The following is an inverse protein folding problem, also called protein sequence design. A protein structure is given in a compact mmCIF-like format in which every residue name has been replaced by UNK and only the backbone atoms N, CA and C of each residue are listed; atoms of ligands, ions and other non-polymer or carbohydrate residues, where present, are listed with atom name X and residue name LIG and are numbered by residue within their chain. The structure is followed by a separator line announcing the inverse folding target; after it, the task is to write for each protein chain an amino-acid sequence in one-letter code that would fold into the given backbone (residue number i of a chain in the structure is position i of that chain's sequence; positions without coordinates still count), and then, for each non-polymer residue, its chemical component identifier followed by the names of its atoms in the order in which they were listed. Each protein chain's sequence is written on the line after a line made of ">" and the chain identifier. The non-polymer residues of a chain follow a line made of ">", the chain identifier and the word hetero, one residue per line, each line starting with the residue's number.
data_IF_309751531223
#
_entry.id   IF_309751531223
#
_cell.length_a   1.000
_cell.length_b   1.000
_cell.length_c   1.000
_cell.angle_alpha   90.00
_cell.angle_beta   90.00
_cell.angle_gamma   90.00
#
_symmetry.space_group_name_H-M   'P 1'
#
loop_
_entity.id
_entity.type
_entity.pdbx_description
1 polymer ?
#
# COMPACT_ATOMS: atom_id res chain seq x y z
N UNK A 1 -54.21 45.24 5.93
CA UNK A 1 -54.65 44.29 4.71
C UNK A 1 -53.35 43.87 4.42
N UNK A 2 -52.63 42.67 4.81
CA UNK A 2 -51.18 42.03 4.49
C UNK A 2 -51.58 41.32 2.85
N UNK A 3 -50.81 42.17 1.95
CA UNK A 3 -51.32 41.65 0.48
C UNK A 3 -50.85 40.28 0.05
N UNK A 4 -51.47 39.36 0.50
CA UNK A 4 -51.06 38.06 -0.26
C UNK A 4 -50.10 37.85 -1.35
N UNK A 5 -49.29 37.98 -1.05
CA UNK A 5 -47.98 37.74 -2.28
C UNK A 5 -47.95 35.52 -2.33
N UNK A 6 -49.15 36.03 -3.33
CA UNK A 6 -49.00 34.61 -4.58
C UNK A 6 -47.59 34.56 -5.21
N UNK A 7 -46.88 33.37 -4.97
CA UNK A 7 -45.83 32.77 -5.21
C UNK A 7 -46.70 32.15 -6.31
N UNK A 8 -45.91 32.81 -8.01
CA UNK A 8 -45.87 31.87 -9.36
C UNK A 8 -45.66 30.54 -9.50
N UNK A 9 -46.51 29.31 -9.47
CA UNK A 9 -45.80 28.37 -9.51
C UNK A 9 -44.50 27.81 -10.01
N UNK A 10 -44.36 28.77 -10.85
CA UNK A 10 -42.90 28.60 -11.72
C UNK A 10 -41.29 28.76 -10.92
N UNK A 11 -41.84 29.66 -9.59
CA UNK A 11 -40.84 29.54 -8.57
C UNK A 11 -40.95 28.01 -7.88
N UNK A 12 -42.01 27.28 -7.74
CA UNK A 12 -41.48 26.41 -6.96
C UNK A 12 -41.19 25.25 -7.52
N UNK A 13 -41.14 25.14 -9.16
CA UNK A 13 -40.54 24.34 -9.71
C UNK A 13 -39.06 25.06 -9.90
N UNK A 14 -38.61 25.79 -9.96
CA UNK A 14 -37.19 25.90 -9.88
C UNK A 14 -36.77 26.18 -8.95
N UNK A 15 -37.25 26.04 -7.34
CA UNK A 15 -36.66 25.78 -6.57
C UNK A 15 -36.37 24.05 -6.12
N UNK A 16 -37.58 23.44 -6.55
CA UNK A 16 -37.77 22.09 -6.30
C UNK A 16 -36.19 21.40 -7.45
N UNK A 17 -36.46 22.06 -8.93
CA UNK A 17 -35.10 21.73 -9.95
C UNK A 17 -33.85 22.08 -9.30
N UNK A 18 -33.50 23.46 -8.88
CA UNK A 18 -31.93 23.91 -7.90
C UNK A 18 -32.15 22.76 -6.86
N UNK A 19 -33.07 22.07 -6.38
CA UNK A 19 -32.39 21.03 -4.65
C UNK A 19 -32.31 19.77 -5.43
N UNK A 20 -32.86 19.46 -6.18
CA UNK A 20 -32.54 17.92 -7.44
C UNK A 20 -30.88 18.54 -8.14
N UNK A 21 -30.51 19.14 -7.97
CA UNK A 21 -28.98 19.79 -9.30
C UNK A 21 -28.47 19.54 -7.86
N UNK A 22 -28.70 20.40 -6.47
CA UNK A 22 -27.76 20.17 -5.38
C UNK A 22 -27.30 18.99 -5.08
N UNK A 23 -28.46 18.23 -4.73
CA UNK A 23 -28.30 16.39 -4.07
C UNK A 23 -27.39 16.29 -5.23
N UNK A 24 -27.74 16.03 -6.49
CA UNK A 24 -26.57 15.46 -7.62
C UNK A 24 -25.27 15.82 -7.71
N UNK A 25 -25.03 17.10 -7.27
CA UNK A 25 -23.78 17.55 -7.12
C UNK A 25 -22.89 17.21 -6.19
N UNK A 26 -23.91 16.92 -4.79
CA UNK A 26 -23.38 16.02 -3.73
C UNK A 26 -22.74 14.87 -4.07
N UNK A 27 -24.03 13.83 -4.13
CA UNK A 27 -23.64 12.81 -4.58
C UNK A 27 -22.49 12.49 -5.65
N UNK A 28 -22.52 13.69 -6.83
CA UNK A 28 -21.19 13.47 -7.59
C UNK A 28 -19.53 13.45 -6.49
N UNK A 29 -19.70 14.83 -5.85
CA UNK A 29 -18.55 14.59 -4.82
C UNK A 29 -18.17 14.11 -4.12
N UNK A 30 -19.50 13.02 -3.60
CA UNK A 30 -19.24 11.61 -2.94
C UNK A 30 -18.57 10.87 -3.38
N UNK A 31 -18.85 9.92 -4.64
CA UNK A 31 -18.29 9.28 -5.54
C UNK A 31 -16.96 9.32 -5.93
N UNK A 32 -17.48 10.47 -6.28
CA UNK A 32 -15.55 10.91 -6.63
C UNK A 32 -14.51 10.83 -5.59
N UNK A 33 -15.01 11.59 -4.84
CA UNK A 33 -14.00 11.33 -3.47
C UNK A 33 -13.18 10.14 -2.90
N UNK A 34 -14.98 8.95 -3.28
CA UNK A 34 -14.56 7.68 -2.63
C UNK A 34 -13.64 7.15 -3.71
N UNK A 35 -14.34 7.13 -4.65
CA UNK A 35 -13.35 6.50 -5.82
C UNK A 35 -12.01 6.82 -5.79
N UNK A 36 -11.40 7.97 -5.41
CA UNK A 36 -10.02 8.51 -5.19
C UNK A 36 -9.45 8.12 -4.83
N UNK A 37 -9.79 7.66 -2.89
CA UNK A 37 -9.31 6.94 -2.31
C UNK A 37 -9.29 5.25 -2.52
N UNK A 38 -10.12 4.62 -2.89
CA UNK A 38 -9.69 3.16 -3.94
C UNK A 38 -8.76 3.33 -5.11
N UNK A 39 -9.09 4.34 -5.50
CA UNK A 39 -7.51 4.76 -6.65
C UNK A 39 -6.46 4.70 -6.18
N UNK A 40 -6.24 5.36 -5.18
CA UNK A 40 -4.84 5.66 -4.60
C UNK A 40 -4.56 4.16 -4.18
N UNK A 41 -5.01 3.43 -3.33
CA UNK A 41 -4.75 1.86 -3.35
C UNK A 41 -4.22 0.92 -4.13
N UNK A 42 -4.83 1.55 -5.19
CA UNK A 42 -4.50 0.11 -6.31
C UNK A 42 -3.20 1.22 -7.32
N UNK A 43 -2.39 2.16 -6.74
CA UNK A 43 -1.51 2.69 -7.74
C UNK A 43 -0.19 2.19 -6.58
N UNK A 44 0.59 1.20 -7.08
CA UNK A 44 2.23 1.39 -6.42
C UNK A 44 2.57 2.43 -6.21
N UNK A 45 3.19 1.96 -4.85
CA UNK A 45 4.34 3.20 -4.49
C UNK A 45 5.82 2.98 -4.29
N UNK A 46 6.04 1.69 -4.13
CA UNK A 46 7.33 1.09 -3.83
C UNK A 46 7.94 0.62 -5.33
N UNK A 47 6.94 0.30 -6.57
CA UNK A 47 7.86 0.34 -7.99
C UNK A 47 8.62 1.65 -7.90
N UNK A 48 8.68 2.88 -7.06
CA UNK A 48 9.24 4.00 -7.42
C UNK A 48 10.63 4.05 -6.95
N UNK A 49 10.76 3.42 -5.68
CA UNK A 49 12.08 2.96 -4.60
C UNK A 49 12.78 2.04 -4.83
N UNK A 50 12.24 0.74 -4.96
CA UNK A 50 12.63 -0.30 -4.85
C UNK A 50 12.81 -0.98 -6.11
N UNK A 51 13.37 -2.12 -6.66
CA UNK A 51 13.70 -2.90 -7.94
C UNK A 51 12.41 -3.86 -7.64
N UNK A 52 11.08 -3.51 -8.57
CA UNK A 52 10.71 -4.85 -8.89
C UNK A 52 10.95 -6.01 -9.41
N UNK A 53 10.38 -7.28 -8.67
CA UNK A 53 10.96 -8.50 -9.13
C UNK A 53 9.28 -9.49 -8.75
N UNK A 54 9.41 -9.94 -10.52
CA UNK A 54 7.90 -11.06 -9.97
C UNK A 54 7.71 -12.04 -9.34
N UNK A 55 7.36 -12.34 -8.88
CA UNK A 55 6.79 -13.79 -8.30
C UNK A 55 7.06 -15.10 -9.52
N UNK A 56 7.22 -15.06 -10.50
CA UNK A 56 7.58 -16.30 -11.83
C UNK A 56 8.63 -15.90 -11.65
N UNK A 57 9.69 -14.93 -11.14
CA UNK A 57 10.91 -14.53 -11.42
C UNK A 57 11.94 -15.04 -10.56
N UNK A 58 11.53 -14.88 -9.47
CA UNK A 58 11.79 -14.78 -8.31
C UNK A 58 12.85 -16.41 -8.00
N UNK A 59 12.28 -17.47 -7.86
CA UNK A 59 13.54 -18.22 -8.50
C UNK A 59 14.88 -18.04 -8.85
N UNK A 60 14.57 -17.96 -9.92
CA UNK A 60 15.74 -17.64 -10.85
C UNK A 60 16.66 -16.34 -10.41
N UNK A 61 16.12 -15.54 -9.73
CA UNK A 61 16.53 -14.04 -9.26
C UNK A 61 17.16 -14.66 -7.63
N UNK A 62 17.24 -15.77 -7.26
CA UNK A 62 17.58 -16.24 -5.74
C UNK A 62 18.73 -16.91 -6.42
N UNK A 63 18.55 -17.79 -7.29
CA UNK A 63 20.42 -18.53 -7.82
C UNK A 63 21.32 -17.10 -8.36
N UNK A 64 20.78 -16.35 -8.84
CA UNK A 64 21.91 -15.30 -8.93
C UNK A 64 22.08 -14.62 -7.79
N UNK A 65 21.24 -14.26 -7.02
CA UNK A 65 21.53 -13.08 -5.84
C UNK A 65 21.14 -13.98 -4.77
N UNK A 66 22.59 -14.95 -4.33
CA UNK A 66 21.80 -15.67 -2.76
C UNK A 66 21.69 -15.03 -1.64
N UNK A 67 21.96 -14.05 -1.47
CA UNK A 67 22.22 -12.95 -0.92
C UNK A 67 21.46 -11.98 -1.13
N UNK A 68 20.24 -11.60 -0.61
CA UNK A 68 19.16 -10.53 -1.00
C UNK A 68 18.28 -10.40 0.98
N UNK A 69 17.92 -8.80 0.37
CA UNK A 69 16.57 -8.60 1.29
C UNK A 69 15.78 -8.20 0.52
N UNK A 70 14.36 -8.81 0.50
CA UNK A 70 12.59 -9.26 -0.05
C UNK A 70 12.21 -8.56 0.78
N UNK A 71 11.29 -7.31 0.25
CA UNK A 71 10.19 -6.71 1.07
C UNK A 71 8.64 -6.97 0.23
N UNK A 72 8.08 -7.82 0.82
CA UNK A 72 7.01 -8.63 -0.22
C UNK A 72 5.61 -7.64 0.88
N UNK A 73 4.64 -7.62 -0.98
CA UNK A 73 2.92 -6.51 -0.19
C UNK A 73 2.20 -6.98 -1.39
N UNK A 74 1.09 -6.08 -1.36
CA UNK A 74 0.16 -6.34 -2.20
C UNK A 74 -0.64 -5.15 -1.64
N UNK A 75 -0.95 -4.78 -3.46
CA UNK A 75 -1.83 -3.54 -3.50
C UNK A 75 -3.41 -3.82 -2.49
N UNK A 76 -4.13 -2.31 -2.57
CA UNK A 76 -5.43 -2.53 -1.79
C UNK A 76 -5.50 -2.71 -0.41
N UNK A 77 -4.79 -2.43 0.73
CA UNK A 77 -4.75 -2.69 1.55
C UNK A 77 -4.11 -1.38 2.22
N UNK A 78 -5.02 -0.08 3.35
CA UNK A 78 -4.86 0.84 3.85
C UNK A 78 -3.32 0.84 4.55
N UNK A 79 -3.69 -0.63 5.97
CA UNK A 79 -3.03 -0.56 6.63
C UNK A 79 -1.17 -0.85 6.20
N UNK A 80 -1.25 -1.08 4.87
CA UNK A 80 -0.02 -1.68 4.25
C UNK A 80 0.39 -0.30 3.47
N UNK A 81 -0.76 0.24 2.60
CA UNK A 81 -0.37 1.96 2.33
C UNK A 81 0.31 2.54 3.34
N UNK A 82 -0.41 2.72 4.25
CA UNK A 82 0.07 3.80 5.54
C UNK A 82 1.43 3.15 5.97
N UNK A 83 2.24 1.96 6.34
CA UNK A 83 3.05 1.66 6.26
C UNK A 83 4.14 1.82 5.37
N UNK A 84 3.62 1.68 4.00
CA UNK A 84 4.68 1.83 3.02
C UNK A 84 5.14 2.92 2.75
N UNK A 85 4.31 3.82 3.36
CA UNK A 85 4.68 6.02 3.25
C UNK A 85 5.51 6.09 4.11
N UNK A 86 5.52 5.34 5.42
CA UNK A 86 6.49 5.49 6.32
C UNK A 86 7.92 4.49 6.12
N UNK A 87 7.47 3.36 5.34
CA UNK A 87 9.16 2.29 4.83
C UNK A 87 9.66 3.18 3.82
N UNK A 88 9.09 4.05 2.40
CA UNK A 88 9.53 5.24 1.85
C UNK A 88 10.38 6.07 2.34
N UNK A 89 10.30 6.81 3.44
CA UNK A 89 11.39 7.66 4.43
C UNK A 89 12.40 6.94 4.83
N UNK A 90 12.64 5.72 5.46
CA UNK A 90 13.19 4.75 5.75
C UNK A 90 14.38 4.24 5.04
N UNK A 91 13.83 4.07 3.28
CA UNK A 91 14.37 3.34 2.53
C UNK A 91 15.01 4.51 1.49
N UNK A 92 14.55 5.94 1.77
CA UNK A 92 15.35 6.98 0.84
C UNK A 92 16.80 7.39 2.10
N UNK A 93 16.29 7.46 3.44
CA UNK A 93 17.31 7.80 4.49
C UNK A 93 18.71 7.03 4.47
N UNK A 94 18.50 5.60 4.68
CA UNK A 94 19.49 4.59 4.29
C UNK A 94 20.11 4.09 3.22
N UNK A 95 19.60 4.78 1.89
CA UNK A 95 19.71 4.48 0.44
C UNK A 95 19.51 3.23 0.03
N UNK A 96 18.83 2.19 0.63
CA UNK A 96 17.99 0.87 0.67
C UNK A 96 18.04 0.42 -0.79
N UNK A 97 17.72 1.84 -1.98
CA UNK A 97 17.09 1.26 -3.10
C UNK A 97 17.53 -0.01 -3.89
N UNK A 98 19.08 -0.08 -3.61
CA UNK A 98 19.74 -1.02 -4.26
C UNK A 98 19.84 -2.53 -3.51
N UNK A 99 19.34 -2.51 -2.03
CA UNK A 99 19.69 -3.51 -1.03
C UNK A 99 18.17 -4.40 -0.83
N UNK A 100 17.29 -3.47 -1.11
CA UNK A 100 15.84 -4.29 -1.10
C UNK A 100 15.10 -3.99 -1.90
N UNK A 101 14.37 -5.18 -2.43
CA UNK A 101 14.01 -5.58 -3.56
C UNK A 101 12.51 -5.34 -3.10
N UNK A 102 11.58 -5.74 -4.24
CA UNK A 102 10.15 -5.22 -4.00
C UNK A 102 9.41 -6.67 -4.55
N UNK A 103 8.81 -7.54 -3.97
CA UNK A 103 8.00 -8.61 -4.64
C UNK A 103 6.66 -8.25 -4.30
N UNK A 104 5.86 -7.99 -5.44
CA UNK A 104 4.57 -7.73 -5.73
C UNK A 104 3.49 -8.74 -5.77
N UNK A 105 2.93 -9.14 -4.95
CA UNK A 105 2.07 -10.26 -4.82
C UNK A 105 0.38 -9.67 -5.02
N UNK A 106 0.03 -8.30 -6.04
CA UNK A 106 -1.41 -7.98 -6.03
C UNK A 106 -2.09 -9.15 -7.00
N UNK A 107 -1.19 -9.42 -8.30
CA UNK A 107 -1.62 -10.29 -9.55
C UNK A 107 -2.19 -11.60 -8.71
N UNK A 108 -1.49 -11.76 -7.44
CA UNK A 108 -1.47 -13.51 -7.15
C UNK A 108 -2.86 -13.39 -6.08
N UNK A 109 -3.38 -14.56 -6.49
CA UNK A 109 -4.46 -15.19 -5.09
C UNK A 109 -4.03 -15.69 -4.30
N UNK A 110 -3.04 -15.54 -3.39
CA UNK A 110 -2.24 -16.36 -2.65
C UNK A 110 -2.31 -15.67 -0.87
N UNK A 111 -3.02 -16.37 -0.51
CA UNK A 111 -2.96 -15.26 1.17
C UNK A 111 -1.76 -15.68 2.07
N UNK A 112 -0.93 -16.63 1.69
CA UNK A 112 0.48 -16.84 2.39
C UNK A 112 1.04 -16.89 1.42
N UNK A 113 2.71 -16.71 1.53
CA UNK A 113 3.57 -16.72 0.66
C UNK A 113 4.15 -18.30 1.32
N UNK A 114 4.08 -19.17 0.75
CA UNK A 114 5.12 -20.52 0.85
C UNK A 114 6.19 -20.65 0.17
N UNK A 115 6.82 -20.35 0.73
CA UNK A 115 8.32 -20.63 0.72
C UNK A 115 9.03 -21.36 1.06
N UNK A 116 9.78 -22.57 0.89
CA UNK A 116 10.32 -24.04 1.78
C UNK A 116 9.60 -24.39 1.90
N UNK A 117 9.58 -24.58 3.86
CA UNK A 117 8.71 -25.23 4.62
C UNK A 117 7.97 -23.80 5.05
N UNK A 118 8.00 -23.25 5.27
CA UNK A 118 7.57 -21.80 6.09
C UNK A 118 6.12 -21.41 5.34
N UNK A 119 5.59 -20.85 6.32
CA UNK A 119 4.17 -19.93 6.01
C UNK A 119 4.30 -18.66 6.44
N UNK A 120 4.35 -17.97 5.12
CA UNK A 120 5.10 -16.48 5.75
C UNK A 120 3.52 -15.51 5.32
N UNK A 121 3.09 -14.50 6.33
CA UNK A 121 2.17 -14.14 6.19
C UNK A 121 2.72 -12.50 5.60
N UNK A 122 1.70 -11.83 4.51
CA UNK A 122 2.60 -10.56 4.18
C UNK A 122 1.47 -9.83 4.53
N UNK A 123 2.07 -8.46 4.42
CA UNK A 123 3.33 -7.98 4.35
C UNK A 123 4.49 -8.28 5.06
N UNK A 124 5.58 -8.92 4.55
CA UNK A 124 7.00 -9.04 4.90
C UNK A 124 8.16 -8.67 4.66
N UNK A 125 9.38 -8.64 5.04
CA UNK A 125 10.70 -8.19 4.71
C UNK A 125 11.54 -10.01 5.37
N UNK A 126 11.31 -10.46 4.22
CA UNK A 126 12.50 -11.62 3.66
C UNK A 126 14.08 -11.06 3.47
N UNK A 127 14.79 -12.25 4.59
CA UNK A 127 16.21 -12.25 4.79
C UNK A 127 16.75 -13.22 4.36
N UNK A 128 17.61 -13.77 2.89
CA UNK A 128 17.93 -14.78 2.12
C UNK A 128 19.30 -14.87 2.17
N UNK A 129 19.69 -15.70 2.78
CA UNK A 129 21.42 -15.84 2.73
C UNK A 129 21.59 -17.48 2.28
N UNK A 130 22.82 -17.45 1.16
CA UNK A 130 23.20 -18.57 0.75
C UNK A 130 21.78 -19.50 -0.31
N UNK A 131 20.95 -18.37 -0.82
CA UNK A 131 19.50 -18.93 -1.03
C UNK A 131 18.57 -19.57 -0.40
N UNK A 132 19.11 -19.31 0.90
CA UNK A 132 17.92 -19.63 1.70
C UNK A 132 17.27 -18.60 2.59
N UNK A 133 15.77 -19.07 3.23
CA UNK A 133 15.74 -17.99 4.68
C UNK A 133 16.17 -18.07 5.75
N UNK A 134 16.94 -16.66 6.39
CA UNK A 134 17.70 -17.40 7.58
C UNK A 134 16.45 -16.37 8.51
N UNK A 135 15.91 -15.12 8.02
CA UNK A 135 15.01 -14.56 9.01
C UNK A 135 14.29 -13.83 8.01
N UNK A 136 12.91 -13.74 9.13
CA UNK A 136 12.09 -12.59 8.18
C UNK A 136 11.26 -11.91 9.34
N UNK A 137 10.67 -10.58 8.73
CA UNK A 137 9.90 -10.36 9.39
C UNK A 137 8.38 -9.60 8.98
N UNK A 138 7.47 -10.74 9.59
CA UNK A 138 6.08 -10.25 9.50
C UNK A 138 5.58 -8.72 9.85
N UNK A 139 5.43 -8.06 9.05
CA UNK A 139 4.83 -6.73 9.39
C UNK A 139 3.32 -6.91 9.84
N UNK A 140 2.04 -7.91 9.69
CA UNK A 140 0.81 -7.86 10.34
C UNK A 140 0.75 -8.36 11.65
N UNK A 141 1.93 -9.14 11.63
CA UNK A 141 2.36 -9.19 13.15
C UNK A 141 2.69 -8.65 14.34
N UNK A 142 3.70 -7.63 13.53
CA UNK A 142 4.03 -6.94 14.34
C UNK A 142 3.05 -5.59 14.89
N UNK A 143 1.83 -5.54 14.01
CA UNK A 143 1.13 -4.11 13.70
C UNK A 143 1.82 -3.02 13.24
N UNK A 144 2.41 -3.21 12.00
CA UNK A 144 2.77 -2.46 11.30
C UNK A 144 3.79 -1.11 11.81
N UNK A 145 4.28 -1.90 13.03
CA UNK A 145 5.18 -0.97 13.36
C UNK A 145 6.89 -0.77 12.68
N UNK A 146 6.55 0.39 12.52
CA UNK A 146 7.97 0.94 11.60
C UNK A 146 9.48 1.10 12.29
N UNK A 147 9.25 1.21 13.58
CA UNK A 147 10.10 1.15 14.62
C UNK A 147 11.02 -0.52 14.53
N UNK A 148 10.57 -0.90 14.79
CA UNK A 148 10.53 -2.86 15.22
C UNK A 148 11.09 -3.46 14.05
N UNK A 149 10.69 -2.55 12.66
CA UNK A 149 11.12 -3.06 11.39
C UNK A 149 12.64 -2.42 11.18
N UNK A 150 12.84 -0.95 12.09
CA UNK A 150 14.19 -0.48 11.99
C UNK A 150 15.42 -1.26 12.49
N UNK A 151 14.18 -1.19 14.13
CA UNK A 151 15.39 -1.71 14.75
C UNK A 151 15.89 -3.53 14.50
N UNK A 152 14.63 -4.33 13.38
CA UNK A 152 15.20 -5.71 13.02
C UNK A 152 16.57 -5.52 11.34
N UNK A 153 16.08 -4.35 10.98
CA UNK A 153 16.97 -3.98 9.83
C UNK A 153 18.50 -3.37 10.57
N UNK A 154 18.54 -2.98 11.60
CA UNK A 154 19.89 -2.76 12.57
C UNK A 154 20.26 -4.33 12.99
N UNK A 155 19.36 -5.38 13.69
CA UNK A 155 20.08 -6.66 13.78
C UNK A 155 20.45 -7.26 13.27
N UNK A 156 19.95 -7.21 11.69
CA UNK A 156 20.76 -8.20 10.60
C UNK A 156 21.51 -7.38 10.08
N UNK A 157 21.67 -6.19 10.79
CA UNK A 157 23.18 -5.71 9.88
C UNK A 157 23.22 -5.00 8.53
N UNK A 158 21.49 -4.48 7.57
CA UNK A 158 21.44 -3.79 6.84
C UNK A 158 21.49 -2.38 6.92
N UNK A 159 21.38 -2.07 7.98
CA UNK A 159 21.29 -0.78 8.21
C UNK A 159 22.37 -0.38 9.02
N UNK A 160 23.18 0.67 9.20
CA UNK A 160 24.17 1.49 10.48
C UNK A 160 23.04 2.08 11.30
N UNK A 161 23.59 1.46 12.62
CA UNK A 161 22.91 2.55 13.87
C UNK A 161 23.57 3.88 13.57
N UNK A 162 23.03 4.66 13.37
CA UNK A 162 22.71 6.30 13.51
C UNK A 162 22.94 7.10 15.22
#
# INVERSE_FOLDING_TARGET
>A
MEKNRNIPFKNYILLAVTLILTVIVVVYFFVWHSNNEENNLKIPIMDKYLRVINYNELDDFLVENKDSVIYVSKLNNKEIREFEKKLKLIINDYSLNNTILYLDLTDKNIDKLKLEDKNINYPAVLIYKNGKIISYFDIKKNNYDIKLLKEYLIEEGIINND
#
